data_IF_173692442201
#
_entry.id   IF_173692442201
#
_cell.length_a   1.000
_cell.length_b   1.000
_cell.length_c   1.000
_cell.angle_alpha   90.00
_cell.angle_beta   90.00
_cell.angle_gamma   90.00
#
_symmetry.space_group_name_H-M   'P 1'
#
loop_
_entity.id
_entity.type
_entity.pdbx_description
1 polymer ?
#
# COMPACT_ATOMS: atom_id res chain seq x y z
N UNK A 1 -2.13 4.29 -21.67
CA UNK A 1 -1.41 3.56 -20.02
C UNK A 1 -2.72 4.01 -19.29
N UNK A 2 -2.84 2.98 -18.14
CA UNK A 2 -3.64 3.02 -17.03
C UNK A 2 -3.52 3.72 -15.56
N UNK A 3 -4.05 4.61 -15.11
CA UNK A 3 -4.34 4.46 -13.71
C UNK A 3 -4.32 4.30 -13.09
N UNK A 4 -3.36 3.64 -11.99
CA UNK A 4 -3.54 2.85 -10.92
C UNK A 4 -3.74 3.68 -9.31
N UNK A 5 -4.55 3.64 -8.49
CA UNK A 5 -4.38 4.05 -7.06
C UNK A 5 -3.84 3.07 -6.35
N UNK A 6 -2.85 3.26 -5.52
CA UNK A 6 -1.75 2.42 -4.91
C UNK A 6 -1.65 2.71 -3.13
N UNK A 7 -2.64 1.68 -2.43
CA UNK A 7 -2.63 2.34 -1.04
C UNK A 7 -1.87 1.73 -0.33
N UNK A 8 -0.82 2.20 0.62
CA UNK A 8 0.15 1.59 1.37
C UNK A 8 0.02 1.80 2.84
N UNK A 9 -0.19 0.32 3.65
CA UNK A 9 -0.78 0.50 5.26
C UNK A 9 0.53 0.02 5.62
N UNK A 10 1.24 0.22 6.79
CA UNK A 10 1.66 -0.10 7.63
C UNK A 10 1.91 0.30 9.67
N UNK A 11 2.15 -0.28 10.08
CA UNK A 11 1.88 0.33 11.26
C UNK A 11 3.26 0.63 12.05
N UNK A 12 3.39 1.66 12.31
CA UNK A 12 4.25 2.82 13.15
C UNK A 12 3.73 2.45 14.82
N UNK A 13 5.27 1.84 15.45
CA UNK A 13 5.15 2.04 17.15
C UNK A 13 4.91 3.43 17.94
N UNK A 14 4.88 5.01 17.07
CA UNK A 14 4.89 6.12 17.72
C UNK A 14 3.18 6.46 17.16
N UNK A 15 3.07 6.48 15.83
CA UNK A 15 2.20 6.92 15.25
C UNK A 15 0.76 5.79 14.64
N UNK A 16 0.65 4.50 14.94
CA UNK A 16 -0.38 4.23 14.89
C UNK A 16 -0.35 3.26 13.33
N UNK A 17 -1.48 2.98 12.77
CA UNK A 17 -1.97 2.71 11.36
C UNK A 17 -1.04 3.80 10.70
N UNK A 18 -0.27 3.92 9.55
CA UNK A 18 0.01 4.83 8.56
C UNK A 18 -0.55 4.68 7.56
N UNK A 19 -1.11 5.73 6.77
CA UNK A 19 -1.66 5.07 5.43
C UNK A 19 -1.31 5.93 4.66
N UNK A 20 -0.99 5.50 3.82
CA UNK A 20 -0.72 6.32 2.48
C UNK A 20 -1.18 5.92 0.94
N UNK A 21 -1.55 6.76 0.34
CA UNK A 21 -2.65 6.49 -1.30
C UNK A 21 -1.98 7.52 -2.31
N UNK A 22 -1.31 6.67 -3.33
CA UNK A 22 -0.38 7.49 -4.37
C UNK A 22 -1.39 6.94 -5.72
N UNK A 23 -1.84 8.09 -6.44
CA UNK A 23 -2.26 7.80 -7.98
C UNK A 23 -1.01 7.71 -8.80
N UNK A 24 -0.99 7.05 -9.71
CA UNK A 24 -0.37 6.96 -10.68
C UNK A 24 -0.52 6.53 -12.01
N UNK A 25 0.27 6.32 -13.68
CA UNK A 25 0.22 6.11 -14.86
C UNK A 25 1.10 5.14 -14.84
N UNK A 26 0.56 3.57 -15.40
CA UNK A 26 1.34 2.67 -15.55
C UNK A 26 0.89 1.83 -16.93
N UNK A 27 1.45 1.18 -17.28
CA UNK A 27 1.19 0.04 -18.42
C UNK A 27 1.02 -1.60 -17.76
N UNK A 28 1.11 -1.40 -16.79
CA UNK A 28 0.61 -2.86 -15.71
C UNK A 28 0.31 -2.81 -14.59
N UNK A 29 -0.59 -3.30 -14.26
CA UNK A 29 -0.40 -3.52 -12.63
C UNK A 29 0.61 -3.86 -11.79
N UNK A 30 1.64 -4.91 -12.10
CA UNK A 30 2.69 -5.32 -11.41
C UNK A 30 3.54 -3.79 -11.51
N UNK A 31 3.75 -3.21 -12.46
CA UNK A 31 4.35 -2.33 -12.91
C UNK A 31 3.75 -0.90 -12.31
N UNK A 32 2.90 -0.45 -11.74
CA UNK A 32 2.22 -0.11 -11.06
C UNK A 32 2.67 0.22 -9.63
N UNK A 33 2.61 -1.33 -8.74
CA UNK A 33 2.59 -1.64 -7.77
C UNK A 33 4.33 -1.39 -7.39
N UNK A 34 5.02 -1.78 -8.58
CA UNK A 34 6.66 -1.66 -8.35
C UNK A 34 7.17 -0.20 -7.89
N UNK A 35 6.71 0.47 -9.15
CA UNK A 35 6.92 2.33 -9.24
C UNK A 35 6.53 2.86 -7.99
N UNK A 36 5.09 2.54 -7.61
CA UNK A 36 4.88 3.25 -6.45
C UNK A 36 5.62 3.09 -5.30
N UNK A 37 5.78 1.73 -4.82
CA UNK A 37 6.44 0.75 -3.65
C UNK A 37 7.95 1.63 -3.47
N UNK A 38 8.66 1.28 -4.52
CA UNK A 38 9.91 2.02 -4.80
C UNK A 38 9.78 3.42 -4.24
N UNK A 39 9.21 4.41 -4.92
CA UNK A 39 9.07 5.78 -4.32
C UNK A 39 8.09 6.11 -2.81
N UNK A 40 7.21 5.13 -2.30
CA UNK A 40 7.07 5.07 -0.93
C UNK A 40 8.12 4.90 -0.12
N UNK A 41 8.69 3.54 -0.33
CA UNK A 41 9.94 3.04 0.85
C UNK A 41 10.84 4.40 0.60
N UNK A 42 11.50 5.32 -0.55
CA UNK A 42 12.27 5.81 -0.52
C UNK A 42 12.05 6.83 0.48
N UNK A 43 10.87 7.51 0.45
CA UNK A 43 10.37 8.52 1.22
C UNK A 43 10.23 8.16 2.81
N UNK A 44 10.89 7.01 3.05
CA UNK A 44 10.55 6.70 4.36
C UNK A 44 11.97 6.68 5.26
N UNK A 45 11.73 7.37 6.74
CA UNK A 45 12.89 7.18 7.57
C UNK A 45 13.25 6.16 7.87
N UNK A 46 14.75 6.52 8.34
CA UNK A 46 14.87 5.05 8.66
C UNK A 46 14.89 4.24 9.86
N UNK A 47 13.71 5.07 10.78
CA UNK A 47 13.00 4.39 11.78
C UNK A 47 11.77 4.00 11.18
N UNK A 48 11.12 4.71 10.52
CA UNK A 48 9.52 4.03 9.91
C UNK A 48 9.77 2.80 8.58
N UNK A 49 11.20 2.49 8.17
CA UNK A 49 11.53 1.29 7.53
C UNK A 49 11.48 0.46 7.87
N UNK A 50 12.50 0.87 9.34
CA UNK A 50 12.84 -0.42 10.46
C UNK A 50 11.18 -0.83 11.41
N UNK A 51 10.31 0.13 11.27
CA UNK A 51 8.80 -0.55 11.70
C UNK A 51 8.43 -1.32 10.79
N UNK A 52 7.77 -0.37 9.46
CA UNK A 52 7.35 -1.04 8.27
C UNK A 52 8.11 -2.39 7.93
N UNK A 53 9.40 -2.48 8.10
CA UNK A 53 10.20 -4.47 7.69
C UNK A 53 9.68 -5.08 8.72
N UNK A 54 9.54 -4.57 9.98
CA UNK A 54 8.90 -5.30 11.25
C UNK A 54 7.93 -5.96 11.48
N UNK A 55 6.45 -4.73 11.22
CA UNK A 55 5.05 -4.96 11.39
C UNK A 55 4.57 -5.52 9.76
N UNK A 56 4.98 -5.61 8.96
CA UNK A 56 4.98 -5.75 7.45
C UNK A 56 4.34 -4.61 7.13
N UNK A 57 3.99 -4.58 5.90
CA UNK A 57 3.53 -3.48 4.61
C UNK A 57 2.55 -4.36 3.95
N UNK A 58 1.58 -3.71 3.66
CA UNK A 58 0.26 -4.06 3.01
C UNK A 58 -0.39 -2.90 1.64
N UNK A 59 0.28 -3.46 0.75
CA UNK A 59 -0.24 -2.93 -0.50
C UNK A 59 -1.81 -3.30 -1.11
N UNK A 60 -2.59 -2.35 -1.08
CA UNK A 60 -3.73 -2.53 -2.34
C UNK A 60 -3.77 -1.87 -3.47
N UNK A 61 -4.33 -2.42 -4.60
CA UNK A 61 -4.31 -1.71 -6.01
C UNK A 61 -5.14 -1.66 -6.35
N UNK A 62 -6.10 -0.74 -6.80
CA UNK A 62 -7.08 -0.17 -7.71
C UNK A 62 -6.84 0.18 -9.20
N UNK A 63 -7.44 -0.19 -10.22
CA UNK A 63 -7.37 0.70 -11.31
C UNK A 63 -8.53 1.64 -11.27
N UNK A 64 -8.06 2.67 -11.66
CA UNK A 64 -8.73 3.72 -12.09
C UNK A 64 -9.18 4.30 -12.91
N UNK A 65 -10.35 3.72 -13.51
CA UNK A 65 -10.80 3.62 -15.07
C UNK A 65 -11.72 2.65 -15.69
N UNK A 66 -12.53 1.89 -14.67
CA UNK A 66 -13.47 0.96 -14.70
C UNK A 66 -14.82 1.19 -13.84
N UNK A 67 -15.34 1.66 -13.77
CA UNK A 67 -16.50 2.16 -12.63
C UNK A 67 -16.91 0.85 -12.47
N UNK A 68 -16.39 0.27 -11.03
CA UNK A 68 -17.39 -0.45 -9.72
C UNK A 68 -16.33 -0.17 -8.86
N UNK A 69 -17.03 0.33 -7.72
CA UNK A 69 -17.21 0.38 -6.40
C UNK A 69 -16.82 -1.15 -5.84
N UNK A 70 -15.60 -1.87 -5.02
CA UNK A 70 -15.41 -2.94 -4.53
C UNK A 70 -14.61 -2.50 -3.28
N UNK A 71 -14.98 -2.23 -1.95
CA UNK A 71 -14.81 -2.69 -0.62
C UNK A 71 -12.97 -2.50 -0.45
N UNK A 72 -13.13 -2.24 0.44
CA UNK A 72 -11.47 -1.80 1.49
C UNK A 72 -12.53 -2.96 2.29
N UNK A 73 -11.59 -4.38 2.44
CA UNK A 73 -12.10 -5.38 3.62
C UNK A 73 -10.79 -6.72 3.29
N UNK A 74 -9.91 -7.06 3.78
CA UNK A 74 -10.04 -6.85 5.22
C UNK A 74 -8.66 -7.45 5.80
N UNK A 75 -8.48 -6.20 6.66
CA UNK A 75 -7.67 -6.25 8.54
C UNK A 75 -8.40 -7.94 9.40
N UNK A 76 -7.77 -8.48 9.56
CA UNK A 76 -7.69 -9.33 10.79
C UNK A 76 -8.66 -10.70 10.57
N UNK A 77 -8.08 -12.10 10.95
CA UNK A 77 -8.61 -12.73 11.78
C UNK A 77 -7.18 -13.59 12.47
N UNK A 78 -7.02 -13.92 13.37
CA UNK A 78 -6.21 -14.62 13.73
C UNK A 78 -6.62 -15.72 14.31
N UNK A 79 -5.58 -17.00 14.59
CA UNK A 79 -5.77 -18.27 15.88
C UNK A 79 -7.21 -18.67 15.68
N UNK A 80 -7.28 -19.81 15.26
CA UNK A 80 -7.78 -21.01 16.07
C UNK A 80 -7.52 -22.05 15.12
N UNK A 81 -7.35 -23.51 15.21
CA UNK A 81 -7.20 -24.20 16.07
C UNK A 81 -5.92 -25.97 15.34
#
# INVERSE_FOLDING_TARGET
>A
MKTFEVQFRYRDRNEGTIESTVKLDASSLPGAVAKAAREFVKGLDRKQRFDMNKNGLEITVKSVGTTTEAQAEASAESAAG
#
